data_IF_989539929385
#
_entry.id   IF_989539929385
#
_cell.length_a   1.000
_cell.length_b   1.000
_cell.length_c   1.000
_cell.angle_alpha   90.00
_cell.angle_beta   90.00
_cell.angle_gamma   90.00
#
_symmetry.space_group_name_H-M   'P 1'
#
loop_
_entity.id
_entity.type
_entity.pdbx_description
1 polymer ?
#
# COMPACT_ATOMS: atom_id res chain seq x y z
N UNK A 1 -36.23 7.31 -1.87
CA UNK A 1 -36.99 8.82 -1.68
C UNK A 1 -37.91 8.40 -0.39
N UNK A 2 -37.70 9.51 0.11
CA UNK A 2 -38.42 10.22 1.41
C UNK A 2 -39.54 11.16 1.24
N UNK A 3 -40.76 10.80 2.40
CA UNK A 3 -41.52 11.55 1.68
C UNK A 3 -41.09 12.57 3.09
N UNK A 4 -41.25 14.13 2.69
CA UNK A 4 -41.30 15.60 3.68
C UNK A 4 -42.42 15.71 3.59
N UNK A 5 -43.23 16.47 4.87
CA UNK A 5 -44.19 17.52 5.09
C UNK A 5 -43.71 18.69 5.88
N UNK A 6 -44.31 19.48 5.27
CA UNK A 6 -44.85 20.63 5.99
C UNK A 6 -46.51 20.84 7.04
N UNK A 7 -46.10 21.12 7.79
CA UNK A 7 -47.34 22.00 8.83
C UNK A 7 -47.41 22.83 8.25
N UNK A 8 -49.12 23.20 8.43
CA UNK A 8 -49.80 24.14 8.24
C UNK A 8 -50.90 25.22 9.12
N UNK A 9 -50.31 24.10 10.46
CA UNK A 9 -52.00 24.66 11.11
C UNK A 9 -51.55 25.45 12.06
N UNK A 10 -52.53 26.58 12.81
CA UNK A 10 -52.43 27.23 13.84
C UNK A 10 -51.79 26.77 15.29
N UNK A 11 -50.77 28.11 14.94
CA UNK A 11 -49.36 27.78 16.44
C UNK A 11 -48.63 26.46 15.74
N UNK A 12 -48.58 25.69 14.43
CA UNK A 12 -47.73 25.04 14.21
C UNK A 12 -48.23 23.61 13.82
N UNK A 13 -49.74 23.42 14.24
CA UNK A 13 -50.41 22.13 14.18
C UNK A 13 -49.64 21.48 13.00
N UNK A 14 -50.15 20.45 12.97
CA UNK A 14 -49.88 19.41 11.83
C UNK A 14 -51.97 19.15 11.29
N UNK A 15 -52.16 19.55 11.73
CA UNK A 15 -54.07 18.96 11.34
C UNK A 15 -53.84 19.17 9.85
N UNK A 16 -53.72 19.86 9.34
CA UNK A 16 -53.25 20.06 7.71
C UNK A 16 -52.09 20.10 7.76
N UNK A 17 -51.66 19.67 6.69
CA UNK A 17 -49.86 19.66 6.63
C UNK A 17 -49.98 19.12 4.67
N UNK A 18 -49.11 19.37 3.76
CA UNK A 18 -48.71 19.63 2.18
C UNK A 18 -47.74 18.38 2.73
N UNK A 19 -47.76 17.16 2.08
CA UNK A 19 -46.08 16.27 1.92
C UNK A 19 -45.67 16.15 0.32
N UNK A 20 -44.65 16.15 0.15
CA UNK A 20 -44.29 16.24 -0.95
C UNK A 20 -42.60 14.84 -1.51
N UNK A 21 -42.40 14.23 -1.88
CA UNK A 21 -41.63 13.21 -2.44
C UNK A 21 -40.27 14.16 -2.63
N UNK A 22 -39.22 14.05 -1.63
CA UNK A 22 -37.83 14.25 -1.36
C UNK A 22 -36.70 13.54 -1.09
N UNK A 23 -35.29 14.09 -2.58
CA UNK A 23 -34.58 12.86 -2.16
C UNK A 23 -33.56 13.12 -0.89
N UNK A 24 -33.31 12.02 -0.33
CA UNK A 24 -32.52 11.85 0.93
C UNK A 24 -31.30 13.07 0.89
N UNK A 25 -30.79 13.39 1.59
CA UNK A 25 -29.52 14.07 1.68
C UNK A 25 -28.04 13.38 1.12
N UNK A 26 -27.61 14.06 0.24
CA UNK A 26 -26.69 12.88 -0.97
C UNK A 26 -25.19 11.90 -0.23
N UNK A 27 -25.22 12.35 1.00
CA UNK A 27 -24.23 11.58 1.74
C UNK A 27 -25.21 9.78 2.42
N UNK A 28 -26.32 10.27 2.19
CA UNK A 28 -26.87 8.85 2.59
C UNK A 28 -26.82 7.90 1.31
N UNK A 29 -27.18 8.39 0.11
CA UNK A 29 -26.93 8.16 -1.36
C UNK A 29 -25.40 7.79 -1.41
N UNK A 30 -24.59 8.43 -0.88
CA UNK A 30 -23.32 7.63 -1.27
C UNK A 30 -22.83 6.68 -0.87
N UNK A 31 -23.36 6.32 0.65
CA UNK A 31 -22.98 5.34 1.52
C UNK A 31 -23.49 4.00 1.27
N UNK A 32 -25.30 4.18 0.93
CA UNK A 32 -25.53 3.21 -0.05
C UNK A 32 -24.66 2.56 -1.07
N UNK A 33 -24.39 3.48 -2.15
CA UNK A 33 -23.90 3.09 -3.26
C UNK A 33 -22.68 2.43 -2.47
N UNK A 34 -21.78 2.66 -1.56
CA UNK A 34 -20.37 2.89 -1.20
C UNK A 34 -20.56 1.46 -0.72
N UNK A 35 -21.94 0.76 0.10
CA UNK A 35 -21.96 -0.75 0.67
C UNK A 35 -22.55 -2.13 -0.68
N UNK A 36 -23.05 -1.13 -1.99
CA UNK A 36 -23.24 -1.94 -3.10
C UNK A 36 -21.72 -1.40 -3.74
N UNK A 37 -21.04 -0.73 -3.72
CA UNK A 37 -19.39 -1.09 -4.38
C UNK A 37 -18.69 -2.41 -3.59
N UNK A 38 -18.86 -2.30 -2.15
CA UNK A 38 -18.00 -3.55 -1.55
C UNK A 38 -19.11 -4.67 -1.72
N UNK A 39 -19.63 -4.85 -2.14
CA UNK A 39 -20.94 -6.26 -2.53
C UNK A 39 -20.67 -6.46 -3.88
N UNK A 40 -20.29 -5.78 -4.86
CA UNK A 40 -19.89 -5.69 -6.60
C UNK A 40 -19.31 -7.28 -7.04
N UNK A 41 -20.55 -7.87 -7.71
CA UNK A 41 -20.47 -8.74 -8.41
C UNK A 41 -19.48 -9.09 -9.64
N UNK A 42 -18.64 -9.93 -9.87
CA UNK A 42 -17.81 -9.88 -11.25
C UNK A 42 -19.01 -11.07 -12.10
N UNK A 43 -18.85 -10.24 -13.27
CA UNK A 43 -19.73 -11.35 -14.16
C UNK A 43 -19.16 -11.53 -15.14
N UNK A 44 -19.77 -12.86 -16.33
CA UNK A 44 -19.18 -12.43 -17.84
C UNK A 44 -19.82 -13.02 -18.67
N UNK A 45 -20.06 -12.29 -19.45
CA UNK A 45 -20.77 -12.52 -20.83
C UNK A 45 -21.59 -14.06 -21.15
N UNK A 46 -22.27 -14.41 -21.26
CA UNK A 46 -23.26 -15.75 -22.22
C UNK A 46 -23.97 -15.43 -22.92
N UNK A 47 -23.69 -15.88 -23.98
CA UNK A 47 -24.86 -16.42 -24.97
C UNK A 47 -26.00 -17.42 -24.90
N UNK A 48 -27.05 -17.24 -24.48
CA UNK A 48 -28.13 -17.79 -24.17
C UNK A 48 -29.04 -17.40 -25.34
N UNK A 49 -29.07 -18.71 -26.50
CA UNK A 49 -29.52 -18.43 -27.63
C UNK A 49 -28.76 -17.06 -28.56
N UNK A 50 -29.54 -16.48 -29.10
CA UNK A 50 -28.76 -14.81 -29.56
C UNK A 50 -28.54 -13.87 -28.59
N UNK A 51 -29.39 -13.52 -27.73
CA UNK A 51 -29.22 -12.39 -26.65
C UNK A 51 -27.71 -13.05 -25.43
N UNK A 52 -26.93 -11.81 -25.39
CA UNK A 52 -25.92 -11.78 -24.01
C UNK A 52 -26.89 -11.50 -22.68
N UNK A 53 -26.30 -12.40 -22.05
CA UNK A 53 -27.05 -12.04 -20.62
C UNK A 53 -25.19 -12.11 -19.54
N UNK A 54 -25.68 -11.44 -18.56
CA UNK A 54 -24.90 -11.13 -17.78
C UNK A 54 -24.78 -11.90 -16.48
N UNK A 55 -24.12 -13.35 -16.29
CA UNK A 55 -23.82 -14.19 -15.61
C UNK A 55 -22.91 -13.85 -14.36
N UNK A 56 -22.89 -14.10 -12.89
CA UNK A 56 -21.95 -14.10 -12.03
C UNK A 56 -20.78 -15.31 -12.72
N UNK A 57 -19.37 -14.60 -12.39
CA UNK A 57 -17.99 -15.30 -13.01
C UNK A 57 -18.57 -16.58 -12.37
N UNK A 58 -18.37 -16.65 -10.51
CA UNK A 58 -18.47 -17.79 -9.65
C UNK A 58 -19.93 -18.24 -9.43
N UNK A 59 -20.52 -19.44 -9.98
CA UNK A 59 -21.47 -20.32 -9.57
C UNK A 59 -22.22 -20.15 -8.18
N UNK A 60 -21.10 -19.55 -7.16
CA UNK A 60 -21.25 -19.53 -5.39
C UNK A 60 -22.13 -18.54 -4.91
N UNK A 61 -21.86 -17.69 -6.17
CA UNK A 61 -22.81 -16.63 -5.61
C UNK A 61 -24.16 -16.09 -6.33
N UNK A 62 -24.93 -15.72 -5.54
CA UNK A 62 -25.89 -15.00 -5.86
C UNK A 62 -26.38 -14.34 -6.94
N UNK A 63 -27.34 -14.74 -8.05
CA UNK A 63 -27.62 -13.61 -9.04
C UNK A 63 -27.54 -12.43 -8.81
N UNK A 64 -26.98 -11.11 -9.38
CA UNK A 64 -27.16 -9.63 -9.28
C UNK A 64 -28.37 -9.47 -9.24
N UNK A 65 -29.04 -8.37 -8.80
CA UNK A 65 -30.30 -7.79 -9.14
C UNK A 65 -30.08 -6.37 -9.84
N UNK A 66 -31.14 -5.56 -10.08
CA UNK A 66 -31.41 -4.69 -10.65
C UNK A 66 -30.51 -3.19 -9.91
N UNK A 67 -30.84 -3.25 -8.67
CA UNK A 67 -30.04 -2.42 -7.41
C UNK A 67 -28.75 -2.69 -7.25
N UNK A 68 -27.82 -3.81 -8.04
CA UNK A 68 -26.39 -4.16 -7.47
C UNK A 68 -25.94 -4.11 -8.43
N UNK A 69 -24.37 -3.50 -7.83
CA UNK A 69 -23.36 -3.10 -8.93
C UNK A 69 -22.57 -4.56 -9.26
N UNK A 70 -22.27 -4.32 -10.59
CA UNK A 70 -21.80 -5.44 -11.52
C UNK A 70 -20.36 -5.18 -12.40
N UNK A 71 -19.30 -6.15 -12.32
CA UNK A 71 -18.11 -5.34 -13.02
C UNK A 71 -17.86 -6.57 -13.70
N UNK A 72 -16.59 -6.54 -15.20
CA UNK A 72 -16.46 -7.32 -15.76
C UNK A 72 -14.88 -7.68 -15.53
N UNK A 73 -13.91 -6.87 -15.66
CA UNK A 73 -12.83 -6.64 -14.98
C UNK A 73 -12.26 -6.15 -13.55
N UNK A 74 -11.60 -7.05 -12.96
CA UNK A 74 -11.08 -6.94 -11.89
C UNK A 74 -10.23 -5.47 -12.27
N UNK A 75 -10.39 -4.79 -10.96
CA UNK A 75 -9.36 -3.08 -11.19
C UNK A 75 -7.98 -3.43 -10.74
N UNK A 76 -6.93 -2.43 -11.24
CA UNK A 76 -5.56 -2.63 -11.23
C UNK A 76 -5.12 -2.14 -9.87
N UNK A 77 -3.62 -2.52 -9.68
CA UNK A 77 -3.36 -2.58 -8.48
C UNK A 77 -2.99 -0.70 -8.63
N UNK A 78 -3.63 0.05 -7.59
CA UNK A 78 -3.66 1.47 -7.42
C UNK A 78 -2.35 2.23 -6.60
N UNK A 79 -1.50 1.36 -6.23
CA UNK A 79 -0.60 1.72 -5.61
C UNK A 79 0.51 2.40 -5.76
N UNK A 80 1.00 2.09 -7.36
CA UNK A 80 1.95 2.51 -7.71
C UNK A 80 1.78 3.39 -8.92
N UNK A 81 2.63 4.57 -9.13
CA UNK A 81 2.22 5.28 -10.21
C UNK A 81 2.61 4.59 -11.88
N UNK A 82 2.02 4.11 -12.67
CA UNK A 82 1.70 3.88 -13.99
C UNK A 82 1.42 4.49 -14.86
N UNK A 83 2.46 5.39 -15.53
CA UNK A 83 2.07 6.40 -17.04
C UNK A 83 1.36 5.56 -18.09
N UNK A 84 1.16 4.72 -17.99
CA UNK A 84 0.70 3.35 -19.55
C UNK A 84 -1.09 3.83 -19.22
N UNK A 85 -1.57 3.91 -17.45
CA UNK A 85 -3.14 3.76 -17.56
C UNK A 85 -3.53 4.79 -16.83
N UNK A 86 -4.27 5.29 -18.10
CA UNK A 86 -4.87 6.52 -17.26
C UNK A 86 -5.50 6.85 -16.23
N UNK A 87 -5.44 7.86 -14.87
CA UNK A 87 -5.80 7.85 -13.79
C UNK A 87 -5.75 7.22 -12.98
N UNK A 88 -3.94 6.46 -12.71
CA UNK A 88 -3.58 5.83 -11.90
C UNK A 88 -2.14 7.01 -11.64
N UNK A 89 -2.21 7.30 -10.21
CA UNK A 89 -1.21 8.64 -9.74
C UNK A 89 -0.46 7.97 -8.71
N UNK A 90 -0.75 6.64 -8.38
CA UNK A 90 -0.60 5.67 -7.39
C UNK A 90 -0.98 6.34 -5.69
N UNK A 91 -0.16 6.05 -4.59
CA UNK A 91 -0.43 6.48 -3.16
C UNK A 91 0.46 7.52 -2.53
N UNK A 92 1.60 7.76 -3.16
CA UNK A 92 2.75 8.67 -2.79
C UNK A 92 2.25 9.76 -2.06
N UNK A 93 2.35 9.92 -0.84
CA UNK A 93 1.73 11.63 -0.58
C UNK A 93 0.85 11.64 0.18
N UNK A 94 -0.60 10.37 -0.36
CA UNK A 94 -1.64 10.48 0.43
C UNK A 94 -1.52 10.65 1.80
N UNK A 95 -2.48 11.48 2.50
CA UNK A 95 -2.45 11.50 4.03
C UNK A 95 -3.29 10.10 4.63
N UNK A 96 -2.72 9.49 5.84
CA UNK A 96 -3.54 8.01 6.06
C UNK A 96 -3.58 8.45 7.33
N UNK A 97 -4.53 7.35 8.37
CA UNK A 97 -4.44 7.59 9.61
C UNK A 97 -3.30 7.02 10.34
N UNK A 98 -2.87 6.23 11.06
CA UNK A 98 -1.67 5.91 11.81
C UNK A 98 -1.89 4.89 12.98
N UNK A 99 -3.57 5.17 13.72
CA UNK A 99 -4.38 4.20 14.11
C UNK A 99 -5.22 3.32 13.57
N UNK A 100 -5.50 3.75 12.62
CA UNK A 100 -6.50 2.66 11.55
C UNK A 100 -6.02 1.73 11.09
N UNK A 101 -6.51 0.36 11.07
CA UNK A 101 -6.54 -0.75 10.23
C UNK A 101 -7.09 -0.73 9.19
N UNK A 102 -8.07 0.05 8.77
CA UNK A 102 -9.05 -0.28 8.06
C UNK A 102 -8.21 0.48 7.21
N UNK A 103 -9.71 0.30 5.94
CA UNK A 103 -8.87 1.13 4.64
C UNK A 103 -8.22 2.54 4.19
N UNK A 104 -8.36 3.30 5.84
CA UNK A 104 -7.63 4.56 5.74
C UNK A 104 -6.30 4.59 6.23
N UNK A 105 -6.00 3.29 6.84
CA UNK A 105 -4.51 3.11 7.89
C UNK A 105 -3.51 3.50 6.72
N UNK A 106 -2.87 3.94 7.74
CA UNK A 106 -1.06 3.79 6.44
C UNK A 106 -0.55 2.41 6.39
N UNK A 107 -1.00 1.52 6.86
CA UNK A 107 -0.82 -0.22 6.28
C UNK A 107 -1.25 -0.63 5.08
N UNK A 108 -2.62 0.07 5.19
CA UNK A 108 -3.22 -0.16 3.51
C UNK A 108 -3.18 0.33 2.53
N UNK A 109 -3.12 2.03 3.33
CA UNK A 109 -3.42 3.29 2.03
C UNK A 109 -1.73 3.63 1.31
N UNK A 110 -0.15 3.11 2.50
CA UNK A 110 0.81 2.94 1.59
C UNK A 110 1.55 1.59 1.25
N UNK A 111 0.50 0.93 0.80
CA UNK A 111 0.48 -0.48 0.65
C UNK A 111 2.01 -1.28 0.97
N UNK A 112 2.34 -0.73 2.29
CA UNK A 112 3.40 -1.43 3.38
C UNK A 112 4.60 -0.45 3.29
N UNK A 113 4.82 0.40 2.38
CA UNK A 113 5.83 1.33 2.16
C UNK A 113 6.27 2.46 3.23
N UNK A 114 5.71 2.02 4.39
CA UNK A 114 5.50 3.14 5.45
C UNK A 114 4.92 4.47 5.37
N UNK A 115 5.29 5.21 6.05
CA UNK A 115 4.64 6.90 6.26
C UNK A 115 5.61 7.74 7.06
N UNK A 116 5.71 8.87 6.64
CA UNK A 116 5.95 10.08 7.17
C UNK A 116 5.42 10.66 8.06
N UNK A 117 5.49 11.37 9.16
CA UNK A 117 4.70 12.16 10.20
C UNK A 117 5.25 13.35 9.81
N UNK A 118 4.27 14.22 9.73
CA UNK A 118 4.76 15.95 10.09
C UNK A 118 3.91 16.23 10.95
N UNK A 119 4.68 17.38 11.98
CA UNK A 119 3.81 18.15 12.86
C UNK A 119 3.56 19.15 11.96
N UNK A 120 1.99 19.60 12.01
CA UNK A 120 1.51 20.98 11.22
C UNK A 120 0.68 21.70 12.07
N UNK A 121 0.79 23.07 11.83
CA UNK A 121 0.43 23.54 12.66
C UNK A 121 -1.09 24.21 11.99
N UNK A 122 -2.08 23.59 12.88
CA UNK A 122 -3.52 23.51 11.85
C UNK A 122 -4.47 25.01 12.54
N UNK A 123 -4.23 26.32 11.86
CA UNK A 123 -4.95 27.30 12.53
C UNK A 123 -6.46 27.03 11.98
N UNK A 124 -7.14 26.74 13.00
CA UNK A 124 -8.67 26.51 12.93
C UNK A 124 -9.63 28.24 13.19
N UNK A 125 -10.70 28.22 12.34
CA UNK A 125 -11.48 29.56 13.02
C UNK A 125 -12.38 29.06 13.82
N UNK A 126 -12.20 29.78 15.00
CA UNK A 126 -12.92 28.89 16.69
C UNK A 126 -14.24 29.77 16.52
N UNK A 127 -15.22 29.58 16.31
CA UNK A 127 -16.93 30.77 16.43
C UNK A 127 -16.89 31.38 18.22
N UNK A 128 -17.17 31.97 18.63
CA UNK A 128 -17.45 32.69 19.88
C UNK A 128 -18.21 31.46 20.75
N UNK A 129 -19.20 30.74 19.91
CA UNK A 129 -19.85 29.63 20.56
C UNK A 129 -19.41 28.50 20.92
N UNK A 130 -17.89 28.13 20.19
CA UNK A 130 -17.41 27.05 20.52
C UNK A 130 -16.81 27.08 21.60
N UNK A 131 -16.66 28.02 22.12
CA UNK A 131 -16.00 28.09 23.77
C UNK A 131 -15.68 26.83 24.82
N UNK A 132 -16.79 25.70 24.47
CA UNK A 132 -16.44 24.73 25.13
C UNK A 132 -15.73 23.92 24.87
N UNK A 133 -15.04 23.85 23.17
CA UNK A 133 -14.03 23.12 22.17
C UNK A 133 -12.82 23.55 23.32
N UNK A 134 -12.05 22.81 24.09
CA UNK A 134 -10.64 22.92 24.22
C UNK A 134 -10.08 23.27 22.85
N UNK A 135 -8.97 24.18 22.65
CA UNK A 135 -8.25 23.88 21.25
C UNK A 135 -7.93 22.51 21.14
N UNK A 136 -8.64 21.84 20.04
CA UNK A 136 -7.92 20.63 19.71
C UNK A 136 -6.61 20.32 19.36
N UNK A 137 -5.93 20.20 20.15
CA UNK A 137 -4.26 19.89 19.97
C UNK A 137 -4.49 18.08 19.34
N UNK A 138 -4.77 18.89 18.44
CA UNK A 138 -5.31 17.05 17.45
C UNK A 138 -3.66 16.71 17.41
N UNK A 139 -3.51 16.04 18.62
CA UNK A 139 -1.58 15.16 18.38
C UNK A 139 -2.07 13.92 16.83
N UNK A 140 -3.06 14.21 16.31
CA UNK A 140 -3.12 13.27 15.25
C UNK A 140 -2.29 14.12 14.18
N UNK A 141 -0.77 14.10 14.20
CA UNK A 141 0.58 14.43 13.30
C UNK A 141 -0.15 13.31 11.89
N UNK A 142 -0.45 14.48 11.03
CA UNK A 142 -1.05 13.94 9.47
C UNK A 142 0.11 12.93 8.85
N UNK A 143 -0.25 11.43 8.87
CA UNK A 143 0.49 10.84 8.55
C UNK A 143 0.98 10.54 6.87
N UNK A 144 1.73 10.67 6.29
CA UNK A 144 1.57 10.71 4.16
C UNK A 144 2.19 9.44 3.84
N UNK A 145 2.14 9.00 2.87
CA UNK A 145 2.58 7.92 2.57
C UNK A 145 3.81 8.31 1.60
N UNK A 146 5.00 7.21 2.42
CA UNK A 146 6.40 7.61 1.80
C UNK A 146 6.55 6.92 0.36
N UNK A 147 7.38 8.09 -0.45
CA UNK A 147 7.88 7.56 -1.92
C UNK A 147 9.10 6.81 -1.95
N UNK A 148 9.53 6.20 -3.05
CA UNK A 148 11.25 6.10 -2.75
C UNK A 148 12.22 7.46 -3.01
N UNK A 149 12.90 7.20 -1.51
CA UNK A 149 13.85 8.09 -1.32
C UNK A 149 13.92 9.12 -2.38
N UNK A 150 13.58 10.42 -2.12
CA UNK A 150 14.15 11.84 -3.08
C UNK A 150 15.27 11.70 -2.83
N UNK A 151 16.41 12.24 -3.68
CA UNK A 151 17.82 12.71 -3.71
C UNK A 151 18.15 13.47 -2.96
N UNK A 152 17.40 14.47 -2.70
CA UNK A 152 17.09 15.46 -2.02
C UNK A 152 16.93 15.61 -0.67
N UNK A 153 16.61 14.21 0.13
CA UNK A 153 16.68 14.03 1.30
C UNK A 153 17.89 13.65 1.97
N UNK A 154 18.96 13.96 1.78
CA UNK A 154 20.39 13.68 2.55
C UNK A 154 20.24 14.28 3.40
N UNK A 155 20.27 13.81 4.72
CA UNK A 155 20.46 14.55 6.06
C UNK A 155 21.74 15.53 6.28
N UNK A 156 20.92 16.51 6.26
CA UNK A 156 22.05 17.96 6.32
C UNK A 156 22.92 18.32 7.72
N UNK A 157 22.59 17.31 8.23
CA UNK A 157 23.34 17.05 9.51
C UNK A 157 23.66 16.09 10.12
N UNK A 158 24.96 15.85 9.34
CA UNK A 158 25.77 14.62 9.68
C UNK A 158 27.62 15.65 9.79
N UNK A 159 27.27 17.01 10.58
CA UNK A 159 28.31 17.90 11.24
C UNK A 159 28.78 17.02 12.30
N UNK A 160 29.49 16.40 13.03
CA UNK A 160 30.04 16.23 13.90
C UNK A 160 30.32 14.63 14.56
N UNK A 161 30.86 13.72 13.97
CA UNK A 161 31.59 13.01 14.55
C UNK A 161 32.86 13.14 14.81
N UNK A 162 33.23 13.93 16.19
CA UNK A 162 34.80 14.21 16.51
C UNK A 162 35.55 13.15 16.23
N UNK A 163 36.60 13.30 15.58
CA UNK A 163 37.53 13.15 15.19
C UNK A 163 38.46 12.78 16.39
N UNK A 164 38.06 12.20 16.94
CA UNK A 164 39.58 11.81 18.13
C UNK A 164 41.01 11.29 17.58
N UNK A 165 41.72 12.15 17.12
CA UNK A 165 43.01 12.36 17.04
C UNK A 165 43.65 11.75 18.12
N UNK A 166 44.34 10.31 18.70
CA UNK A 166 44.91 9.96 18.59
C UNK A 166 45.56 8.70 18.01
N UNK A 167 46.86 9.02 17.54
CA UNK A 167 47.68 8.13 16.36
C UNK A 167 48.57 7.53 17.49
N UNK A 168 48.81 6.46 17.16
CA UNK A 168 50.21 5.60 17.59
C UNK A 168 50.44 3.95 17.73
N UNK A 169 50.52 3.31 17.06
CA UNK A 169 51.23 2.17 17.30
C UNK A 169 50.99 1.18 16.45
N UNK A 170 51.48 0.62 15.41
CA UNK A 170 52.38 -0.36 14.84
C UNK A 170 51.24 -1.47 14.45
N UNK A 171 51.05 -2.22 13.46
CA UNK A 171 52.13 -2.82 12.56
C UNK A 171 52.04 -2.67 11.26
N UNK A 172 52.84 -2.81 10.29
CA UNK A 172 52.61 -2.76 8.67
C UNK A 172 53.48 -4.17 8.48
N UNK A 173 52.89 -4.97 7.63
CA UNK A 173 53.59 -6.31 6.60
C UNK A 173 53.04 -6.28 5.40
N UNK A 174 53.36 -5.34 4.74
CA UNK A 174 54.21 -5.97 3.64
C UNK A 174 53.63 -6.29 2.25
N UNK A 175 52.82 -6.23 1.52
CA UNK A 175 52.88 -6.41 -0.12
C UNK A 175 54.12 -7.11 -0.60
N UNK A 176 54.14 -7.99 -1.23
CA UNK A 176 55.36 -8.63 -2.05
C UNK A 176 54.23 -8.96 -3.51
N UNK A 177 55.48 -8.56 -4.25
CA UNK A 177 55.05 -8.09 -6.21
C UNK A 177 54.49 -8.78 -7.19
N UNK A 178 53.93 -8.28 -7.90
CA UNK A 178 53.71 -9.23 -9.39
C UNK A 178 54.58 -9.55 -10.17
N UNK A 179 54.73 -10.52 -10.62
CA UNK A 179 55.10 -10.68 -11.89
C UNK A 179 55.10 -11.76 -12.70
N UNK A 180 55.31 -12.29 -14.18
CA UNK A 180 54.29 -11.64 -15.23
C UNK A 180 54.43 -13.03 -16.36
N UNK A 181 53.42 -12.51 -17.21
CA UNK A 181 52.86 -13.26 -17.98
C UNK A 181 54.32 -13.93 -19.32
N UNK A 182 53.78 -15.16 -19.94
CA UNK A 182 54.10 -15.35 -21.11
C UNK A 182 52.72 -16.30 -21.87
N UNK A 183 52.96 -16.18 -23.11
CA UNK A 183 52.05 -16.93 -24.15
C UNK A 183 52.28 -17.85 -24.32
N UNK A 184 51.22 -19.00 -24.67
CA UNK A 184 51.31 -19.31 -25.73
C UNK A 184 50.37 -19.74 -26.82
N UNK A 185 49.98 -19.74 -27.60
CA UNK A 185 48.96 -19.61 -28.77
C UNK A 185 48.25 -21.23 -29.32
N UNK A 186 47.37 -20.41 -29.70
CA UNK A 186 46.09 -21.40 -30.68
C UNK A 186 46.58 -22.91 -31.29
N UNK A 187 46.06 -23.76 -32.01
CA UNK A 187 44.72 -23.70 -32.53
C UNK A 187 43.56 -24.86 -32.73
N UNK A 188 42.35 -24.23 -32.48
CA UNK A 188 41.79 -24.87 -33.79
C UNK A 188 41.47 -26.77 -33.27
N UNK A 189 40.25 -27.14 -32.94
CA UNK A 189 39.40 -28.36 -33.76
C UNK A 189 37.73 -28.28 -33.50
N UNK A 190 37.07 -28.29 -34.03
CA UNK A 190 35.47 -28.11 -34.28
C UNK A 190 35.26 -30.06 -33.32
N UNK A 191 34.40 -29.98 -33.22
CA UNK A 191 33.22 -31.44 -32.87
C UNK A 191 33.77 -32.65 -32.02
N UNK A 192 32.72 -33.07 -31.24
CA UNK A 192 31.41 -33.99 -31.18
C UNK A 192 30.40 -34.28 -30.61
N UNK A 193 29.52 -34.43 -30.31
CA UNK A 193 28.53 -34.02 -29.13
C UNK A 193 28.60 -35.77 -28.15
N UNK A 194 28.53 -35.53 -27.03
CA UNK A 194 27.32 -36.25 -26.09
C UNK A 194 27.72 -38.02 -25.19
N UNK A 195 27.58 -38.23 -24.77
CA UNK A 195 27.27 -38.39 -23.57
C UNK A 195 27.67 -39.17 -22.42
N UNK A 196 27.09 -39.81 -21.31
CA UNK A 196 27.20 -40.83 -20.40
C UNK A 196 28.19 -40.30 -18.87
N UNK A 197 27.28 -39.96 -17.72
CA UNK A 197 26.84 -40.88 -16.73
C UNK A 197 27.84 -40.97 -15.98
N UNK A 198 27.22 -41.52 -14.57
CA UNK A 198 27.78 -42.61 -13.42
C UNK A 198 28.81 -41.72 -12.89
N UNK A 199 28.90 -41.55 -11.45
CA UNK A 199 28.88 -42.48 -10.65
C UNK A 199 29.09 -41.50 -9.28
N UNK A 200 28.65 -42.34 -8.17
CA UNK A 200 28.22 -42.60 -6.73
C UNK A 200 29.54 -42.39 -5.67
N UNK A 201 29.21 -41.94 -4.62
CA UNK A 201 30.36 -42.03 -3.69
C UNK A 201 31.91 -41.14 -3.11
N UNK A 202 32.00 -40.82 -2.48
CA UNK A 202 31.93 -41.17 -0.96
C UNK A 202 32.36 -39.81 -0.06
N UNK A 203 31.67 -39.70 0.94
CA UNK A 203 32.20 -38.88 2.36
C UNK A 203 33.57 -39.58 3.03
N UNK A 204 34.77 -38.50 3.08
CA UNK A 204 35.62 -39.12 4.45
C UNK A 204 35.32 -37.96 5.64
N UNK A 205 34.52 -38.51 6.27
CA UNK A 205 35.18 -38.09 8.22
C UNK A 205 35.90 -37.03 8.39
N UNK A 206 34.85 -36.09 9.00
CA UNK A 206 35.34 -35.92 10.71
C UNK A 206 36.69 -35.50 11.36
N UNK A 207 36.61 -34.45 12.40
CA UNK A 207 35.58 -34.51 13.09
C UNK A 207 35.97 -32.90 14.55
N UNK A 208 35.05 -32.54 14.93
CA UNK A 208 34.76 -31.45 16.05
C UNK A 208 35.39 -30.96 17.25
N UNK A 209 35.28 -29.71 17.62
CA UNK A 209 35.60 -29.08 18.96
C UNK A 209 34.44 -28.69 19.58
N UNK A 210 34.02 -29.80 20.76
CA UNK A 210 32.83 -29.36 21.56
C UNK A 210 33.20 -28.23 22.92
N UNK A 211 31.84 -27.49 23.04
CA UNK A 211 31.31 -27.27 24.34
C UNK A 211 32.22 -26.55 25.38
N UNK A 212 31.43 -25.53 26.23
CA UNK A 212 31.07 -25.23 27.51
C UNK A 212 30.02 -24.53 27.26
N UNK A 213 28.41 -24.62 28.46
CA UNK A 213 27.62 -23.80 28.63
C UNK A 213 27.88 -24.24 30.17
N UNK A 214 27.77 -22.56 30.95
CA UNK A 214 27.51 -22.86 31.99
C UNK A 214 26.05 -21.56 32.39
N UNK A 215 24.96 -22.25 32.95
CA UNK A 215 24.32 -21.61 33.65
C UNK A 215 24.50 -21.92 35.24
N UNK A 216 24.13 -21.58 36.15
CA UNK A 216 22.66 -21.53 36.75
C UNK A 216 22.26 -20.51 36.83
#
# INVERSE_FOLDING_TARGET
>A
MRVECKCHGVSGSCEVKTCWKAMPPFRKVGNVIKEKFDGATEVEQRKVGSTKVLVPRNSQFKPHTDEDLVYLDPSPDFCDYDPRTPGMLGTVGRQCNRTSKAIDGCELMCCGRGFQTQEVEVVDRISRYDRAATPNTAHDRPAACSGPPSPSSQPADARNVFVDSDARRRAACKMRPARPASQISLPFSSSTLQPILLTSRACTSCRPSRIINQQP
#
